data_IF_422667951535
#
_entry.id   IF_422667951535
#
_cell.length_a   1.000
_cell.length_b   1.000
_cell.length_c   1.000
_cell.angle_alpha   90.00
_cell.angle_beta   90.00
_cell.angle_gamma   90.00
#
_symmetry.space_group_name_H-M   'P 1'
#
loop_
_entity.id
_entity.type
_entity.pdbx_description
1 polymer ?
#
# COMPACT_ATOMS: atom_id res chain seq x y z
N UNK A 1 10.42 -5.90 16.80
CA UNK A 1 10.70 -4.86 16.92
C UNK A 1 12.00 -5.06 16.68
N UNK A 2 12.52 -4.21 15.72
CA UNK A 2 14.32 -4.35 15.76
C UNK A 2 14.38 -2.93 15.74
N UNK A 3 15.48 -2.38 16.74
CA UNK A 3 15.32 -1.15 17.05
C UNK A 3 17.18 -1.30 16.98
N UNK A 4 17.62 -0.44 16.38
CA UNK A 4 18.95 -0.09 16.04
C UNK A 4 19.64 -0.70 14.79
N UNK A 5 19.23 -0.60 13.39
CA UNK A 5 19.85 -0.58 12.58
C UNK A 5 21.25 -0.02 12.51
N UNK A 6 22.25 -0.17 12.25
CA UNK A 6 23.76 -0.11 12.41
C UNK A 6 24.67 0.44 10.99
N UNK A 7 23.75 0.09 10.14
CA UNK A 7 23.99 -0.05 8.67
C UNK A 7 23.22 1.10 7.69
N UNK A 8 22.32 1.21 8.12
CA UNK A 8 21.17 2.63 7.61
C UNK A 8 20.04 1.28 6.86
N UNK A 9 20.10 -0.13 7.12
CA UNK A 9 19.08 -1.06 6.47
C UNK A 9 18.75 -1.32 7.86
N UNK A 10 16.93 -1.75 7.21
CA UNK A 10 15.89 -2.23 8.45
C UNK A 10 14.82 -3.22 7.48
N UNK A 11 15.24 -4.31 8.07
CA UNK A 11 14.17 -5.53 7.45
C UNK A 11 13.18 -5.82 8.34
N UNK A 12 11.82 -5.52 7.79
CA UNK A 12 10.67 -5.75 9.17
C UNK A 12 9.21 -6.82 8.35
N UNK A 13 8.82 -7.52 8.73
CA UNK A 13 7.80 -8.73 8.35
C UNK A 13 6.33 -8.28 9.05
N UNK A 14 5.91 -8.09 8.23
CA UNK A 14 4.25 -7.87 8.78
C UNK A 14 3.33 -8.63 8.05
N UNK A 15 2.33 -9.04 8.11
CA UNK A 15 1.03 -9.45 7.28
C UNK A 15 0.13 -8.82 7.66
N UNK A 16 -0.75 -8.33 6.92
CA UNK A 16 -2.61 -7.44 7.02
C UNK A 16 -3.55 -8.16 6.39
N UNK A 17 -3.77 -8.45 7.24
CA UNK A 17 -5.40 -9.12 6.82
C UNK A 17 -6.80 -8.81 7.29
N UNK A 18 -7.48 -8.18 5.77
CA UNK A 18 -8.42 -7.45 5.36
C UNK A 18 -9.39 -8.24 5.24
N UNK A 19 -10.93 -8.13 6.49
CA UNK A 19 -12.16 -8.60 5.97
C UNK A 19 -13.14 -8.25 5.17
N UNK A 20 -13.15 -8.25 4.16
CA UNK A 20 -14.02 -7.86 3.10
C UNK A 20 -14.48 -8.78 1.88
N UNK A 21 -15.50 -8.51 1.20
CA UNK A 21 -15.77 -9.05 0.17
C UNK A 21 -15.57 -8.37 -1.04
N UNK A 22 -15.39 -8.80 -2.12
CA UNK A 22 -14.86 -8.57 -3.63
C UNK A 22 -16.42 -8.87 -4.65
N UNK A 23 -16.73 -7.81 -5.27
CA UNK A 23 -17.71 -7.71 -6.37
C UNK A 23 -17.26 -7.40 -7.38
N UNK A 24 -17.08 -9.00 -7.96
CA UNK A 24 -16.10 -8.77 -9.45
C UNK A 24 -16.77 -8.03 -10.54
N UNK A 25 -18.34 -7.68 -10.35
CA UNK A 25 -18.95 -7.56 -11.51
C UNK A 25 -18.79 -5.92 -11.84
N UNK A 26 -18.73 -4.86 -10.62
CA UNK A 26 -18.31 -3.59 -10.54
C UNK A 26 -17.06 -3.13 -10.33
N UNK A 27 -15.96 -4.13 -10.06
CA UNK A 27 -14.67 -4.06 -9.79
C UNK A 27 -14.56 -3.71 -8.31
N UNK A 28 -15.49 -3.84 -6.94
CA UNK A 28 -15.41 -2.91 -5.48
C UNK A 28 -14.98 -3.94 -4.60
N UNK A 29 -14.36 -3.62 -3.61
CA UNK A 29 -15.13 -4.31 -2.04
C UNK A 29 -16.51 -3.97 -1.19
N UNK A 30 -16.45 -4.90 -1.18
CA UNK A 30 -17.93 -4.36 -0.25
C UNK A 30 -17.69 -4.30 1.11
N UNK A 31 -18.18 -4.11 1.93
CA UNK A 31 -18.14 -3.94 3.23
C UNK A 31 -19.06 -4.05 4.10
N UNK A 32 -19.94 -5.10 5.24
CA UNK A 32 -20.83 -4.91 5.60
C UNK A 32 -20.57 -4.45 6.92
N UNK A 33 -21.24 -3.01 7.33
CA UNK A 33 -20.98 -2.75 8.83
C UNK A 33 -21.98 -2.47 9.72
N UNK A 34 -22.48 -3.12 10.57
CA UNK A 34 -23.58 -2.71 11.76
C UNK A 34 -23.70 -1.43 12.01
N UNK A 35 -24.31 -0.64 11.90
CA UNK A 35 -24.06 1.06 12.83
C UNK A 35 -24.28 0.40 14.32
N UNK A 36 -24.66 -0.12 14.87
CA UNK A 36 -24.96 -0.62 16.69
C UNK A 36 -24.66 -1.67 16.56
N UNK A 37 -24.29 -2.21 17.81
CA UNK A 37 -24.11 -3.67 18.86
C UNK A 37 -25.83 -3.92 18.75
N UNK A 38 -26.68 -3.32 18.71
CA UNK A 38 -27.61 -3.68 18.39
C UNK A 38 -28.99 -2.97 17.27
N UNK A 39 -27.90 -2.84 16.22
CA UNK A 39 -28.90 -2.48 15.22
C UNK A 39 -28.98 -3.96 14.40
N UNK A 40 -30.18 -4.32 14.15
CA UNK A 40 -30.50 -5.24 13.13
C UNK A 40 -30.04 -5.10 11.41
N UNK A 41 -30.13 -4.32 11.00
CA UNK A 41 -29.96 -3.44 10.05
C UNK A 41 -28.04 -3.72 9.56
N UNK A 42 -27.87 -4.57 8.55
CA UNK A 42 -26.21 -3.94 8.21
C UNK A 42 -26.19 -3.28 6.88
N UNK A 43 -25.53 -2.21 7.01
CA UNK A 43 -25.43 -1.26 5.96
C UNK A 43 -24.43 -1.86 5.13
N UNK A 44 -24.29 -2.30 3.88
CA UNK A 44 -23.23 -2.45 3.02
C UNK A 44 -22.67 -1.34 1.98
N UNK A 45 -21.50 -1.29 1.97
CA UNK A 45 -20.84 -0.11 1.88
C UNK A 45 -20.09 -0.57 0.73
N UNK A 46 -19.86 -0.05 -0.55
CA UNK A 46 -19.09 -0.30 -1.81
C UNK A 46 -18.12 0.83 -1.98
N UNK A 47 -16.91 0.01 -2.29
CA UNK A 47 -15.27 1.33 -1.78
C UNK A 47 -14.68 0.78 -3.18
N UNK A 48 -13.62 1.65 -3.88
CA UNK A 48 -12.74 1.39 -4.52
C UNK A 48 -11.60 0.12 -3.77
N UNK A 49 -11.59 -0.66 -5.08
CA UNK A 49 -10.28 -1.34 -4.55
C UNK A 49 -8.60 -1.35 -4.39
N UNK A 50 -8.33 0.30 -3.11
CA UNK A 50 -7.46 0.91 -3.35
C UNK A 50 -6.62 0.44 -1.87
N UNK A 51 -5.46 0.30 -2.13
CA UNK A 51 -4.37 0.04 -1.00
C UNK A 51 -3.57 1.13 -0.85
N UNK A 52 -3.66 1.61 0.53
CA UNK A 52 -2.61 2.96 0.75
C UNK A 52 -1.80 2.53 1.97
N UNK A 53 -0.50 2.22 1.54
CA UNK A 53 0.77 2.17 2.94
C UNK A 53 1.48 3.40 2.77
N UNK A 54 1.92 3.66 4.40
CA UNK A 54 2.96 4.42 4.55
C UNK A 54 3.46 4.71 5.74
N UNK A 55 5.36 4.82 5.71
CA UNK A 55 6.05 4.51 6.41
C UNK A 55 5.88 5.87 7.25
N UNK A 56 6.56 5.36 8.73
CA UNK A 56 6.82 6.82 9.59
C UNK A 56 7.85 6.28 10.57
N UNK A 57 8.77 7.35 10.94
CA UNK A 57 9.96 7.19 11.24
C UNK A 57 8.84 7.23 13.18
N UNK A 58 9.74 6.13 13.76
CA UNK A 58 9.16 6.01 15.39
C UNK A 58 9.92 6.86 16.29
N UNK A 59 9.51 8.21 16.57
CA UNK A 59 10.67 8.89 17.40
C UNK A 59 10.58 9.00 19.04
N UNK A 60 11.01 8.64 19.67
CA UNK A 60 10.88 8.61 20.97
C UNK A 60 10.91 10.19 21.64
N UNK A 61 11.62 10.90 21.16
CA UNK A 61 11.78 12.06 21.80
C UNK A 61 11.10 13.88 20.68
N UNK A 62 11.07 13.49 19.33
CA UNK A 62 10.73 13.89 18.34
C UNK A 62 8.83 13.97 18.03
N UNK A 63 8.53 14.80 16.75
CA UNK A 63 7.77 14.42 15.99
C UNK A 63 7.70 13.47 15.00
N UNK A 64 6.73 12.22 14.91
CA UNK A 64 7.03 11.14 13.91
C UNK A 64 7.33 11.79 12.52
N UNK A 65 8.37 11.52 11.97
CA UNK A 65 9.13 12.57 10.37
C UNK A 65 8.44 11.30 9.38
N UNK A 66 7.90 11.60 8.21
CA UNK A 66 7.19 11.16 7.29
C UNK A 66 8.15 10.33 6.51
N UNK A 67 8.46 9.16 6.40
CA UNK A 67 9.41 8.44 5.43
C UNK A 67 8.82 8.17 3.94
N UNK A 68 7.41 8.08 3.71
CA UNK A 68 7.10 7.92 2.03
C UNK A 68 5.47 7.00 2.40
N UNK A 69 5.23 7.25 1.26
CA UNK A 69 3.64 6.14 1.02
C UNK A 69 3.97 5.55 -0.90
N UNK A 70 2.71 4.99 -0.20
CA UNK A 70 2.69 4.18 -1.99
C UNK A 70 1.09 4.10 -2.00
N UNK A 71 0.36 4.21 -2.82
CA UNK A 71 -0.51 4.45 -3.73
C UNK A 71 -0.86 3.15 -4.67
N UNK A 72 -1.54 1.72 -4.72
CA UNK A 72 -1.97 0.79 -5.22
C UNK A 72 -3.38 0.57 -5.14
N UNK A 73 -3.66 0.44 -6.68
CA UNK A 73 -4.90 0.39 -6.92
C UNK A 73 -4.56 -1.58 -7.14
N UNK A 74 -5.72 -2.43 -6.34
CA UNK A 74 -5.50 -4.27 -6.36
C UNK A 74 -6.36 -4.06 -7.69
N UNK A 75 -7.17 -3.55 -8.34
CA UNK A 75 -7.55 -3.98 -9.97
C UNK A 75 -6.61 -3.56 -11.00
N UNK A 76 -5.58 -2.58 -11.00
CA UNK A 76 -4.81 -2.33 -11.80
C UNK A 76 -3.24 -2.20 -10.73
N UNK A 77 -2.99 -3.13 -10.13
CA UNK A 77 -2.17 -3.31 -9.70
C UNK A 77 -0.26 -3.60 -10.66
N UNK A 78 0.22 -1.93 -10.22
CA UNK A 78 1.41 -2.80 -10.83
C UNK A 78 2.70 -3.89 -10.70
N UNK A 79 3.13 -4.37 -11.57
CA UNK A 79 4.49 -4.91 -11.37
C UNK A 79 5.96 -4.71 -10.80
N UNK A 80 5.84 -4.94 -9.65
CA UNK A 80 7.03 -4.73 -8.99
C UNK A 80 7.93 -5.10 -9.42
N UNK A 81 9.54 -4.55 -9.50
CA UNK A 81 10.74 -4.72 -9.26
C UNK A 81 10.97 -6.15 -9.04
N UNK A 82 12.10 -7.13 -9.62
CA UNK A 82 12.62 -8.59 -9.31
C UNK A 82 13.50 -8.30 -7.89
N UNK A 83 14.06 -7.27 -8.00
CA UNK A 83 15.33 -7.28 -6.77
C UNK A 83 15.09 -5.43 -6.00
N UNK A 84 15.66 -5.40 -4.97
CA UNK A 84 15.64 -4.15 -4.16
C UNK A 84 16.42 -2.77 -5.45
N UNK A 85 17.39 -3.33 -6.18
CA UNK A 85 18.19 -2.76 -6.75
C UNK A 85 17.34 -2.21 -8.16
N UNK A 86 16.80 -2.70 -8.48
CA UNK A 86 16.16 -2.60 -9.89
C UNK A 86 14.52 -1.67 -9.15
N UNK A 87 14.55 -1.97 -7.92
CA UNK A 87 13.48 -0.33 -7.22
C UNK A 87 13.15 0.57 -7.58
N UNK A 88 13.00 1.56 -8.57
CA UNK A 88 13.36 3.25 -8.82
C UNK A 88 11.94 3.78 -9.07
N UNK A 89 12.02 5.12 -8.58
CA UNK A 89 11.40 6.23 -8.95
C UNK A 89 10.28 6.19 -10.10
N UNK A 90 11.11 5.50 -11.39
CA UNK A 90 10.46 5.49 -12.44
C UNK A 90 9.51 4.82 -12.80
N UNK A 91 8.99 3.81 -11.90
CA UNK A 91 7.71 2.82 -11.46
C UNK A 91 6.75 3.59 -11.46
N UNK A 92 7.02 4.83 -10.40
CA UNK A 92 5.86 5.51 -9.98
C UNK A 92 5.44 6.52 -11.06
N UNK A 93 6.65 7.38 -11.41
CA UNK A 93 6.23 8.44 -12.52
C UNK A 93 5.91 8.19 -13.97
N UNK A 94 6.20 6.69 -14.27
CA UNK A 94 5.59 5.65 -15.66
C UNK A 94 4.94 4.72 -15.40
N UNK A 95 3.69 4.93 -14.98
CA UNK A 95 2.66 4.12 -14.77
C UNK A 95 2.18 3.45 -15.94
N UNK A 96 2.12 4.25 -16.81
CA UNK A 96 1.52 3.88 -17.93
C UNK A 96 2.19 3.04 -18.84
N UNK A 97 3.59 2.88 -18.92
CA UNK A 97 4.15 1.80 -19.52
C UNK A 97 4.52 0.82 -18.52
N UNK A 98 3.98 0.20 -17.91
CA UNK A 98 4.20 -0.76 -16.58
C UNK A 98 3.01 -1.91 -17.27
N UNK A 99 2.99 -3.04 -16.91
CA UNK A 99 2.19 -3.97 -17.21
C UNK A 99 1.40 -4.31 -15.79
N UNK A 100 0.06 -4.19 -15.69
CA UNK A 100 -0.69 -3.62 -14.90
C UNK A 100 -1.36 -5.18 -14.86
N UNK A 101 -1.48 -5.64 -13.17
CA UNK A 101 -2.21 -7.06 -12.86
C UNK A 101 -3.70 -7.11 -11.77
N UNK A 102 -4.87 -7.53 -12.46
CA UNK A 102 -5.83 -7.64 -11.49
C UNK A 102 -5.54 -8.69 -10.10
N UNK A 103 -5.41 -8.21 -8.83
CA UNK A 103 -5.19 -8.75 -7.73
C UNK A 103 -5.98 -10.23 -7.54
N UNK A 104 -7.61 -9.79 -7.70
CA UNK A 104 -8.86 -10.83 -7.80
C UNK A 104 -8.70 -11.62 -8.87
N UNK A 105 -7.53 -11.51 -9.99
CA UNK A 105 -7.76 -12.71 -10.78
C UNK A 105 -6.14 -13.25 -10.37
N UNK A 106 -5.19 -12.76 -10.26
CA UNK A 106 -3.74 -13.40 -9.76
C UNK A 106 -3.85 -13.28 -8.51
N UNK A 107 -4.11 -14.20 -7.75
CA UNK A 107 -4.19 -14.37 -6.19
C UNK A 107 -2.87 -14.29 -5.54
N UNK A 108 -1.95 -13.89 -6.34
CA UNK A 108 -0.59 -13.55 -5.62
C UNK A 108 0.44 -13.05 -6.46
N UNK A 109 1.18 -12.04 -5.78
CA UNK A 109 2.42 -11.50 -6.53
C UNK A 109 3.55 -10.94 -5.90
N UNK A 110 4.37 -11.44 -6.07
CA UNK A 110 5.58 -11.04 -5.24
C UNK A 110 6.52 -10.34 -5.86
N UNK A 111 7.63 -8.90 -5.56
CA UNK A 111 8.05 -8.21 -6.16
C UNK A 111 8.29 -6.78 -4.95
N UNK A 112 9.17 -6.15 -5.52
CA UNK A 112 9.55 -4.55 -4.57
C UNK A 112 8.58 -3.50 -5.48
N UNK A 113 8.38 -2.24 -4.25
CA UNK A 113 7.85 -1.08 -4.90
C UNK A 113 8.47 -0.11 -4.18
N UNK A 114 8.09 1.03 -4.91
CA UNK A 114 9.26 1.94 -4.24
C UNK A 114 8.48 3.10 -3.25
N UNK A 115 8.53 3.49 -1.94
CA UNK A 115 8.01 4.59 -1.43
C UNK A 115 8.30 5.92 -1.58
N UNK A 116 7.51 6.64 -1.97
CA UNK A 116 7.84 7.48 -1.88
C UNK A 116 7.62 8.96 -1.37
N UNK A 117 8.65 9.94 -1.14
CA UNK A 117 8.20 11.03 -0.38
C UNK A 117 8.31 12.39 -0.83
N UNK A 118 7.63 13.33 -0.77
CA UNK A 118 7.81 14.42 -0.98
C UNK A 118 8.83 15.68 -0.39
N UNK A 119 9.72 16.05 -0.93
CA UNK A 119 10.45 16.62 -0.14
C UNK A 119 10.20 18.40 -0.17
N UNK A 120 10.74 19.12 0.39
CA UNK A 120 10.73 21.00 0.56
C UNK A 120 10.39 21.15 -0.50
N UNK A 121 10.92 21.26 -1.68
CA UNK A 121 10.46 21.43 -3.09
C UNK A 121 9.31 20.99 -4.04
N UNK A 122 8.84 19.95 -3.20
CA UNK A 122 7.55 19.54 -3.72
C UNK A 122 8.20 17.98 -4.91
N UNK A 123 9.42 17.24 -4.59
CA UNK A 123 9.84 16.86 -5.73
C UNK A 123 10.16 15.72 -4.62
N UNK A 124 9.83 14.39 -5.55
CA UNK A 124 9.72 13.07 -5.64
C UNK A 124 11.08 12.37 -5.16
N UNK A 125 11.03 11.71 -3.85
CA UNK A 125 12.56 10.98 -3.36
C UNK A 125 11.81 9.50 -3.29
N UNK A 126 12.93 8.80 -3.21
CA UNK A 126 12.48 7.06 -2.41
C UNK A 126 13.52 7.37 -1.19
N UNK A 127 12.95 7.05 -0.44
CA UNK A 127 13.20 6.65 0.92
C UNK A 127 13.79 4.72 1.38
#
# INVERSE_FOLDING_TARGET
VHYHSLTGEGNFNWRFIYPFDYLQAEEKIVISKKESMFSWDETEYKIPARLNLQVWDADHFSADDFLGAIELDLNRFPRGAKTAKQCSIDMVTNEQDMPMVNLFKQKRIKGWWPFVARDENDELEIT
#
